data_IF_693876655683
#
_entry.id   IF_693876655683
#
_cell.length_a   1.000
_cell.length_b   1.000
_cell.length_c   1.000
_cell.angle_alpha   90.00
_cell.angle_beta   90.00
_cell.angle_gamma   90.00
#
_symmetry.space_group_name_H-M   'P 1'
#
loop_
_entity.id
_entity.type
_entity.pdbx_description
1 polymer ?
#
# COMPACT_ATOMS: atom_id res chain seq x y z
N UNK A 1 10.92 33.62 24.09
CA UNK A 1 12.22 33.42 24.71
C UNK A 1 13.05 31.57 24.70
N UNK A 2 11.85 31.15 25.50
CA UNK A 2 12.38 29.47 25.40
C UNK A 2 12.11 28.52 24.22
N UNK A 3 12.88 28.29 23.21
CA UNK A 3 13.20 27.23 22.62
C UNK A 3 14.89 26.80 22.74
N UNK A 4 14.60 25.53 23.00
CA UNK A 4 16.18 24.91 22.72
C UNK A 4 16.77 25.33 21.20
N UNK A 5 17.77 25.33 21.11
CA UNK A 5 18.51 25.04 19.91
C UNK A 5 18.86 23.33 19.59
N UNK A 6 18.52 22.95 18.20
CA UNK A 6 18.79 21.62 17.65
C UNK A 6 20.17 21.08 18.19
N UNK A 7 21.20 22.22 18.06
CA UNK A 7 22.29 21.44 18.65
C UNK A 7 22.39 21.15 19.86
N UNK A 8 21.94 21.71 20.80
CA UNK A 8 21.61 21.01 22.74
C UNK A 8 20.79 20.08 22.65
N UNK A 9 19.78 19.72 21.38
CA UNK A 9 19.74 18.25 21.36
C UNK A 9 21.07 16.87 22.17
N UNK A 10 20.83 16.48 23.01
CA UNK A 10 21.73 15.12 23.10
C UNK A 10 20.94 13.62 21.91
N UNK A 11 22.00 13.72 21.21
CA UNK A 11 21.53 12.70 20.61
C UNK A 11 21.98 11.82 21.35
N UNK A 12 20.91 10.72 21.58
CA UNK A 12 21.22 9.00 22.33
C UNK A 12 22.03 8.46 22.48
N UNK A 13 22.90 8.32 23.26
CA UNK A 13 24.30 7.61 23.84
C UNK A 13 24.56 5.98 23.62
N UNK A 14 24.79 5.36 22.25
CA UNK A 14 25.60 4.58 22.23
C UNK A 14 27.06 4.74 22.24
N UNK A 15 27.88 4.29 23.09
CA UNK A 15 29.03 4.60 23.40
C UNK A 15 29.99 3.67 22.12
N UNK A 16 31.27 3.94 21.27
CA UNK A 16 31.56 3.63 20.13
C UNK A 16 32.73 2.65 20.52
N UNK A 17 32.79 2.10 22.21
CA UNK A 17 33.41 1.62 22.60
C UNK A 17 33.50 -0.28 22.78
N UNK A 18 31.56 -0.41 22.37
CA UNK A 18 31.15 -1.35 22.62
C UNK A 18 30.92 -2.37 20.95
N UNK A 19 31.58 -1.72 19.99
CA UNK A 19 31.33 -2.44 18.64
C UNK A 19 32.62 -3.00 18.11
N UNK A 20 32.57 -4.49 18.62
CA UNK A 20 33.35 -4.98 17.70
C UNK A 20 33.23 -5.58 16.53
N UNK A 21 33.57 -5.45 15.54
CA UNK A 21 33.13 -6.12 14.38
C UNK A 21 34.05 -7.27 13.87
N UNK A 22 33.53 -8.44 14.30
CA UNK A 22 33.96 -10.03 14.18
C UNK A 22 33.63 -10.02 13.06
N UNK A 23 34.59 -10.04 11.87
CA UNK A 23 34.35 -10.68 10.33
C UNK A 23 33.23 -12.01 10.70
N UNK A 24 32.39 -12.23 10.14
CA UNK A 24 31.69 -13.22 9.58
C UNK A 24 31.99 -14.64 9.92
N UNK A 25 31.10 -15.74 10.20
CA UNK A 25 31.20 -16.83 11.01
C UNK A 25 30.74 -17.65 9.77
N UNK A 26 31.19 -18.42 9.19
CA UNK A 26 30.65 -19.29 7.91
C UNK A 26 29.45 -20.27 8.58
N UNK A 27 28.21 -20.21 7.73
CA UNK A 27 27.11 -21.02 8.32
C UNK A 27 27.66 -22.29 7.95
N UNK A 28 27.49 -23.52 8.89
CA UNK A 28 27.38 -24.96 8.30
C UNK A 28 25.73 -25.19 7.21
N UNK A 29 26.20 -26.07 6.08
CA UNK A 29 25.22 -26.48 5.49
C UNK A 29 24.68 -27.72 6.02
N UNK A 30 23.15 -27.74 5.87
CA UNK A 30 22.53 -28.93 6.45
C UNK A 30 22.18 -29.33 4.72
N UNK A 31 22.37 -30.85 4.71
CA UNK A 31 22.01 -31.47 3.18
C UNK A 31 20.77 -31.33 3.27
N UNK A 32 20.29 -31.04 1.24
CA UNK A 32 19.03 -31.15 0.69
C UNK A 32 17.95 -31.87 1.59
N UNK A 33 18.92 -33.09 1.73
CA UNK A 33 17.42 -34.20 2.03
C UNK A 33 15.99 -34.28 3.14
N UNK A 34 17.79 -33.38 3.87
CA UNK A 34 17.19 -33.36 5.78
C UNK A 34 16.43 -32.24 5.84
N UNK A 35 15.78 -31.01 4.49
CA UNK A 35 14.91 -29.99 4.41
C UNK A 35 13.82 -30.78 4.32
N UNK A 36 13.65 -32.40 3.49
CA UNK A 36 12.25 -32.44 2.84
C UNK A 36 11.39 -33.19 3.64
N UNK A 37 11.71 -32.93 5.06
CA UNK A 37 10.82 -33.84 6.13
C UNK A 37 10.49 -33.51 7.66
N UNK A 38 10.61 -31.69 7.91
CA UNK A 38 10.30 -31.10 8.54
C UNK A 38 9.00 -30.46 8.55
N UNK A 39 7.96 -30.89 8.47
CA UNK A 39 6.55 -29.97 8.84
C UNK A 39 5.86 -30.45 10.40
N UNK A 40 6.84 -30.85 10.99
CA UNK A 40 6.29 -31.06 12.74
C UNK A 40 7.14 -29.41 13.34
N UNK A 41 6.64 -29.00 13.97
CA UNK A 41 7.46 -27.64 14.46
C UNK A 41 8.57 -27.73 15.46
N UNK A 42 9.70 -27.41 14.52
CA UNK A 42 11.09 -27.85 15.27
C UNK A 42 11.04 -26.10 16.11
N UNK A 43 10.79 -26.92 17.14
CA UNK A 43 11.47 -25.66 18.02
C UNK A 43 12.98 -25.50 17.58
N UNK A 44 13.17 -24.44 17.02
CA UNK A 44 14.67 -23.85 16.23
C UNK A 44 16.29 -23.67 17.05
N UNK A 45 16.11 -24.25 18.76
CA UNK A 45 16.97 -24.16 19.94
C UNK A 45 17.57 -22.89 20.00
N UNK A 46 16.64 -21.41 19.69
CA UNK A 46 16.78 -20.53 19.45
C UNK A 46 16.67 -19.86 21.48
N UNK A 47 17.83 -19.72 21.81
CA UNK A 47 17.66 -18.53 22.84
C UNK A 47 16.69 -17.18 22.75
N UNK A 48 15.13 -16.91 24.14
CA UNK A 48 14.83 -15.95 23.23
C UNK A 48 15.54 -14.79 23.21
N UNK A 49 16.52 -14.41 23.23
CA UNK A 49 17.54 -13.56 22.76
C UNK A 49 18.27 -13.81 21.13
N UNK A 50 18.01 -14.64 20.47
CA UNK A 50 18.38 -14.85 19.74
C UNK A 50 17.55 -15.50 18.54
N UNK A 51 16.40 -15.51 18.79
CA UNK A 51 14.77 -15.34 18.57
C UNK A 51 14.56 -13.60 18.12
N UNK A 52 15.02 -12.79 19.11
CA UNK A 52 14.35 -11.58 19.43
C UNK A 52 16.12 -10.85 18.46
N UNK A 53 17.24 -11.62 18.06
CA UNK A 53 18.24 -11.09 17.15
C UNK A 53 17.85 -11.28 16.24
N UNK A 54 16.78 -12.71 15.68
CA UNK A 54 17.11 -13.07 14.20
C UNK A 54 15.47 -12.02 13.67
N UNK A 55 14.56 -12.32 14.75
CA UNK A 55 13.55 -11.14 14.03
C UNK A 55 13.96 -9.57 14.06
N UNK A 56 14.58 -8.85 14.91
CA UNK A 56 15.79 -7.77 14.20
C UNK A 56 16.25 -7.72 13.27
N UNK A 57 17.10 -8.47 13.02
CA UNK A 57 18.07 -9.24 11.94
C UNK A 57 16.44 -9.16 10.25
N UNK A 58 15.49 -9.57 10.41
CA UNK A 58 14.15 -9.98 9.34
C UNK A 58 13.60 -8.30 9.51
N UNK A 59 13.76 -7.66 10.12
CA UNK A 59 12.97 -6.16 10.44
C UNK A 59 14.07 -5.06 9.78
N UNK A 60 14.97 -5.47 9.75
CA UNK A 60 15.98 -4.34 9.26
C UNK A 60 16.71 -5.06 8.03
N UNK A 61 16.06 -5.88 7.49
CA UNK A 61 16.66 -6.27 6.39
C UNK A 61 15.82 -6.73 5.36
N UNK A 62 15.86 -5.47 4.64
CA UNK A 62 14.42 -5.36 3.75
C UNK A 62 14.77 -6.12 2.21
N UNK A 63 15.33 -7.86 2.62
CA UNK A 63 15.52 -8.93 1.83
C UNK A 63 13.77 -9.09 1.33
N UNK A 64 12.56 -9.29 1.68
CA UNK A 64 11.63 -9.96 1.21
C UNK A 64 10.27 -9.17 0.34
N UNK A 65 10.84 -8.20 -0.35
CA UNK A 65 10.52 -7.32 -1.38
C UNK A 65 10.71 -7.20 -2.40
N UNK A 66 11.85 -8.14 -3.19
CA UNK A 66 12.29 -8.03 -4.13
C UNK A 66 10.97 -8.76 -5.44
N UNK A 67 10.52 -8.83 -5.75
CA UNK A 67 9.65 -9.59 -6.97
C UNK A 67 10.71 -9.92 -7.91
N UNK A 68 10.64 -11.21 -8.62
CA UNK A 68 11.43 -11.58 -9.11
C UNK A 68 11.33 -11.06 -10.82
N UNK A 69 12.34 -9.97 -10.72
CA UNK A 69 12.76 -9.67 -11.99
C UNK A 69 14.22 -10.26 -12.81
N UNK A 70 14.30 -10.94 -13.86
CA UNK A 70 14.80 -11.34 -14.86
C UNK A 70 15.96 -9.82 -15.23
N UNK A 71 17.23 -9.42 -15.31
CA UNK A 71 17.93 -8.70 -15.55
C UNK A 71 17.70 -8.50 -16.70
N UNK A 72 18.06 -6.65 -17.63
CA UNK A 72 17.70 -6.40 -18.98
C UNK A 72 18.64 -7.24 -19.80
N UNK A 73 19.65 -7.30 -19.25
CA UNK A 73 20.66 -8.22 -19.98
C UNK A 73 20.73 -9.64 -19.22
N UNK A 74 20.48 -10.86 -20.24
CA UNK A 74 20.84 -11.98 -19.42
C UNK A 74 22.20 -12.18 -19.16
N UNK A 75 23.37 -12.46 -20.18
CA UNK A 75 24.41 -12.80 -20.64
C UNK A 75 25.55 -12.05 -19.32
N UNK A 76 25.29 -10.67 -19.50
CA UNK A 76 25.81 -9.85 -18.25
C UNK A 76 25.46 -10.42 -16.74
N UNK A 77 24.46 -11.21 -16.39
CA UNK A 77 23.69 -11.58 -15.10
C UNK A 77 24.36 -13.00 -15.31
N UNK A 78 25.27 -13.65 -15.93
CA UNK A 78 25.99 -14.84 -15.77
C UNK A 78 27.05 -14.81 -15.31
N UNK A 79 28.23 -15.42 -14.50
CA UNK A 79 29.14 -15.73 -13.83
C UNK A 79 29.40 -16.28 -15.23
N UNK A 80 31.22 -16.60 -14.90
CA UNK A 80 31.85 -16.99 -15.96
C UNK A 80 31.83 -18.75 -16.16
N UNK A 81 30.77 -19.11 -15.70
CA UNK A 81 30.31 -20.79 -15.63
C UNK A 81 28.35 -20.47 -16.21
N UNK A 82 28.22 -19.55 -16.78
CA UNK A 82 27.03 -19.74 -17.42
C UNK A 82 25.88 -19.55 -16.39
N UNK A 83 26.35 -19.55 -14.98
CA UNK A 83 24.98 -19.44 -13.87
C UNK A 83 24.66 -17.92 -13.40
N UNK A 84 23.46 -17.70 -13.50
CA UNK A 84 23.12 -16.49 -13.20
C UNK A 84 23.70 -16.27 -11.44
N UNK A 85 24.04 -15.16 -11.82
CA UNK A 85 24.32 -14.50 -10.64
C UNK A 85 23.08 -13.83 -10.25
N UNK A 86 22.23 -14.57 -8.92
CA UNK A 86 20.90 -13.88 -8.39
C UNK A 86 21.58 -12.75 -6.88
N UNK A 87 22.07 -11.40 -7.24
CA UNK A 87 22.30 -10.79 -6.35
C UNK A 87 21.53 -10.01 -5.56
N UNK A 88 20.32 -11.43 -4.54
CA UNK A 88 19.29 -10.86 -3.88
C UNK A 88 19.98 -10.38 -2.48
N UNK A 89 19.51 -9.57 -2.29
CA UNK A 89 20.03 -8.25 -1.22
C UNK A 89 21.28 -7.35 -1.15
N UNK A 90 21.48 -7.53 -1.97
CA UNK A 90 23.36 -6.75 -2.50
C UNK A 90 23.10 -6.00 -3.65
N UNK A 91 22.25 -5.82 -4.58
CA UNK A 91 22.19 -4.90 -5.19
C UNK A 91 21.93 -3.69 -4.62
N UNK A 92 22.96 -2.57 -4.49
CA UNK A 92 22.53 -1.30 -4.09
C UNK A 92 20.83 -1.22 -4.85
N UNK A 93 20.05 -0.46 -4.11
CA UNK A 93 18.47 -0.41 -4.81
C UNK A 93 18.54 0.57 -5.66
N UNK A 94 18.70 -0.24 -7.00
CA UNK A 94 17.71 0.17 -7.97
C UNK A 94 16.42 0.19 -7.86
N UNK A 95 16.28 1.05 -7.00
CA UNK A 95 15.08 2.35 -7.05
C UNK A 95 14.66 1.60 -8.53
N UNK A 96 13.61 0.41 -8.47
CA UNK A 96 13.12 1.19 -10.32
C UNK A 96 12.56 2.12 -10.01
N UNK A 97 13.00 3.19 -10.54
CA UNK A 97 12.63 5.05 -10.54
C UNK A 97 11.16 4.59 -10.60
N UNK A 98 10.49 3.79 -10.57
CA UNK A 98 9.04 3.88 -10.89
C UNK A 98 8.36 2.77 -10.24
N UNK A 99 8.99 2.34 -8.87
CA UNK A 99 8.52 1.50 -8.00
C UNK A 99 7.88 2.34 -7.57
N UNK A 100 5.99 1.97 -6.56
CA UNK A 100 4.68 2.40 -6.25
C UNK A 100 5.83 2.57 -4.62
N UNK A 101 5.89 3.67 -4.42
CA UNK A 101 6.06 3.81 -2.85
C UNK A 101 4.35 4.33 -1.85
N UNK A 102 4.45 2.80 -1.55
CA UNK A 102 3.23 2.90 -1.07
C UNK A 102 3.07 3.27 0.38
N UNK A 103 4.44 3.68 0.78
CA UNK A 103 4.69 4.31 2.35
C UNK A 103 3.77 5.63 1.98
N UNK A 104 3.49 6.17 1.02
CA UNK A 104 3.57 7.45 0.35
C UNK A 104 1.69 7.86 0.41
N UNK A 105 0.92 6.72 0.60
CA UNK A 105 -0.17 6.49 0.59
C UNK A 105 -0.54 6.86 2.58
N UNK A 106 -0.14 6.42 3.49
CA UNK A 106 -0.66 6.03 4.48
C UNK A 106 0.17 8.24 4.95
N UNK A 107 1.22 8.35 4.43
CA UNK A 107 1.75 9.97 4.76
C UNK A 107 1.08 10.33 4.51
N UNK A 108 0.38 10.80 3.53
CA UNK A 108 -0.56 11.76 2.84
C UNK A 108 -2.03 11.26 3.18
N UNK A 109 -2.29 10.86 4.16
CA UNK A 109 -3.64 10.26 4.58
C UNK A 109 -3.19 11.34 6.38
N UNK A 110 -2.33 10.96 6.59
CA UNK A 110 -1.58 11.04 8.21
C UNK A 110 -1.42 13.06 8.00
N UNK A 111 -0.81 13.60 6.77
CA UNK A 111 -0.54 14.86 6.10
C UNK A 111 -1.69 15.41 6.53
N UNK A 112 -2.64 15.25 5.57
CA UNK A 112 -3.90 15.62 5.19
C UNK A 112 -4.78 16.06 7.35
N UNK A 113 -5.08 14.88 7.34
CA UNK A 113 -5.43 15.02 9.25
C UNK A 113 -4.99 15.87 9.71
N UNK A 114 -3.54 15.67 9.60
CA UNK A 114 -2.73 16.63 10.93
C UNK A 114 -2.65 18.13 10.85
N UNK A 115 -2.94 18.61 9.26
CA UNK A 115 -3.20 19.83 8.66
C UNK A 115 -4.22 20.46 9.32
N UNK A 116 -5.61 19.70 9.35
CA UNK A 116 -6.80 20.03 9.77
C UNK A 116 -6.76 19.38 11.27
N UNK A 117 -5.69 19.43 12.46
CA UNK A 117 -5.44 19.42 13.89
C UNK A 117 -6.22 17.98 14.42
N UNK A 118 -6.50 16.99 13.17
CA UNK A 118 -6.80 15.35 13.47
C UNK A 118 -4.94 14.85 13.62
N UNK A 119 -5.11 14.14 15.36
CA UNK A 119 -3.98 12.84 14.60
C UNK A 119 -4.61 11.79 15.10
N UNK A 120 -4.52 11.38 14.07
CA UNK A 120 -4.72 10.09 14.07
C UNK A 120 -3.83 9.06 14.57
N UNK A 121 -4.52 7.70 15.25
CA UNK A 121 -4.37 6.82 15.76
C UNK A 121 -3.76 5.66 15.29
N UNK A 122 -2.47 4.63 14.97
CA UNK A 122 -2.28 3.45 14.37
C UNK A 122 -1.74 2.94 15.55
N UNK A 123 -2.49 1.80 15.36
CA UNK A 123 -2.69 0.59 16.63
C UNK A 123 -1.15 -0.32 16.79
N UNK A 124 -0.51 -0.84 17.31
CA UNK A 124 0.74 -1.12 17.37
C UNK A 124 0.42 -3.12 16.53
N UNK A 125 -0.44 -3.11 16.84
CA UNK A 125 -0.95 -5.18 16.85
C UNK A 125 -2.26 -4.81 15.67
N UNK A 126 -2.71 -3.84 15.04
CA UNK A 126 -3.27 -4.04 13.58
C UNK A 126 -2.89 -4.66 12.61
N UNK A 127 -3.71 -5.81 12.50
CA UNK A 127 -3.54 -6.75 11.38
C UNK A 127 -4.25 -6.44 10.02
N UNK A 128 -3.81 -7.06 8.76
CA UNK A 128 -4.61 -6.90 7.50
C UNK A 128 -6.06 -6.94 7.74
N UNK A 129 -6.90 -5.78 7.30
CA UNK A 129 -8.40 -6.28 6.62
C UNK A 129 -9.04 -7.74 6.83
N UNK A 130 -8.20 -8.23 5.90
CA UNK A 130 -8.54 -10.23 6.12
C UNK A 130 -8.89 -10.21 4.35
N UNK A 131 -9.70 -8.87 3.85
CA UNK A 131 -10.14 -8.94 2.20
C UNK A 131 -9.68 -10.04 1.53
N UNK A 132 -8.56 -10.55 1.34
CA UNK A 132 -8.12 -11.50 0.14
C UNK A 132 -8.12 -12.99 0.75
N UNK A 133 -7.94 -13.32 2.22
CA UNK A 133 -8.46 -14.21 2.68
C UNK A 133 -9.62 -14.59 2.94
N UNK A 134 -11.19 -13.30 3.14
CA UNK A 134 -12.20 -13.92 2.86
C UNK A 134 -12.99 -14.58 1.10
N UNK A 135 -12.30 -13.62 0.16
CA UNK A 135 -12.23 -13.73 -0.80
C UNK A 135 -11.92 -14.75 -1.28
N UNK A 136 -10.56 -15.28 -0.80
CA UNK A 136 -10.53 -16.69 -1.04
C UNK A 136 -10.94 -17.88 -0.73
N UNK A 137 -11.95 -17.74 0.50
CA UNK A 137 -12.66 -18.55 0.79
C UNK A 137 -12.52 -18.96 1.97
N UNK A 138 -11.04 -18.89 3.02
CA UNK A 138 -10.89 -19.15 4.00
C UNK A 138 -11.91 -18.58 5.18
N UNK A 139 -13.28 -18.97 5.41
CA UNK A 139 -14.03 -18.16 6.14
C UNK A 139 -13.35 -18.10 7.78
N UNK A 140 -12.85 -19.31 7.97
CA UNK A 140 -11.84 -19.53 9.55
C UNK A 140 -10.91 -18.82 9.96
N UNK A 141 -10.12 -18.56 8.93
CA UNK A 141 -8.59 -17.38 10.00
C UNK A 141 -9.30 -16.53 9.14
N UNK A 142 -10.35 -15.93 8.65
CA UNK A 142 -11.30 -14.36 8.17
C UNK A 142 -12.02 -14.16 10.12
N UNK A 143 -12.54 -15.33 10.16
CA UNK A 143 -13.05 -15.01 11.67
C UNK A 143 -12.37 -14.99 12.64
N UNK A 144 -11.11 -15.69 12.75
CA UNK A 144 -10.52 -15.66 14.02
C UNK A 144 -9.43 -13.90 13.56
N UNK A 145 -9.00 -13.35 12.22
CA UNK A 145 -8.69 -12.12 12.33
C UNK A 145 -9.43 -10.93 12.39
N UNK A 146 -10.43 -11.53 12.27
CA UNK A 146 -11.62 -10.32 12.11
C UNK A 146 -12.00 -9.56 13.66
N UNK A 147 -12.12 -10.77 14.67
CA UNK A 147 -12.37 -11.08 16.00
C UNK A 147 -10.77 -10.13 16.54
N UNK A 148 -9.89 -10.89 16.81
CA UNK A 148 -8.73 -9.96 16.58
C UNK A 148 -8.24 -8.76 16.44
N UNK A 149 -9.17 -7.89 15.45
CA UNK A 149 -9.01 -6.57 14.88
C UNK A 149 -10.09 -5.87 15.71
N UNK A 150 -11.24 -6.57 15.51
CA UNK A 150 -12.33 -6.29 16.51
C UNK A 150 -12.73 -5.60 17.78
N UNK A 151 -11.47 -6.91 18.85
CA UNK A 151 -11.20 -6.80 20.08
C UNK A 151 -10.43 -5.48 20.20
N UNK A 152 -9.22 -5.44 19.59
CA UNK A 152 -8.11 -4.40 19.56
C UNK A 152 -8.56 -3.15 19.99
N UNK A 153 -9.37 -3.30 18.68
CA UNK A 153 -10.24 -1.37 17.87
C UNK A 153 -10.97 -1.01 19.79
N UNK A 154 -11.78 -2.21 19.65
CA UNK A 154 -12.32 -1.93 20.93
C UNK A 154 -12.12 -1.58 22.41
N UNK A 155 -10.64 -2.51 22.44
CA UNK A 155 -10.49 -2.13 23.72
C UNK A 155 -9.59 -1.03 23.69
N UNK A 156 -8.80 -0.39 22.64
CA UNK A 156 -8.33 1.13 22.22
C UNK A 156 -9.17 1.80 22.25
N UNK A 157 -10.62 1.91 22.54
CA UNK A 157 -11.72 2.91 22.65
C UNK A 157 -11.86 3.88 21.14
N UNK A 158 -11.72 3.30 20.06
CA UNK A 158 -11.68 3.70 18.73
C UNK A 158 -13.53 3.93 18.40
N UNK A 159 -13.64 4.57 18.32
CA UNK A 159 -15.08 5.22 17.60
C UNK A 159 -15.15 5.81 15.90
N UNK A 160 -13.86 6.01 15.37
CA UNK A 160 -13.99 6.30 13.84
C UNK A 160 -12.49 5.27 13.36
N UNK A 161 -13.04 4.82 12.34
CA UNK A 161 -12.05 4.23 11.60
C UNK A 161 -11.62 4.90 10.13
N UNK A 162 -10.86 5.37 9.70
CA UNK A 162 -10.58 5.45 7.91
C UNK A 162 -9.61 5.08 7.12
N UNK A 163 -10.50 4.40 6.00
CA UNK A 163 -9.41 3.27 5.45
C UNK A 163 -9.14 4.39 4.18
N UNK A 164 -7.94 4.00 3.89
CA UNK A 164 -7.42 4.70 2.31
C UNK A 164 -7.82 3.47 1.34
N UNK A 165 -7.54 2.03 1.76
CA UNK A 165 -8.13 1.21 0.94
C UNK A 165 -9.68 0.85 0.86
N UNK A 166 -9.82 1.18 -0.85
CA UNK A 166 -11.29 0.25 -0.66
C UNK A 166 -11.69 -0.97 -0.12
N UNK A 167 -10.35 -2.11 -0.34
CA UNK A 167 -10.72 -3.28 -0.01
C UNK A 167 -10.89 -3.12 1.82
N UNK A 168 -10.72 -2.75 2.32
CA UNK A 168 -10.24 -2.85 4.28
C UNK A 168 -11.87 -1.78 4.73
N UNK A 169 -11.97 -1.01 3.35
CA UNK A 169 -13.09 0.07 4.03
C UNK A 169 -14.50 -1.25 3.77
N UNK A 170 -14.41 -1.62 2.55
CA UNK A 170 -15.78 -2.96 2.34
C UNK A 170 -15.46 -3.70 3.20
N UNK A 171 -14.48 -4.53 3.56
CA UNK A 171 -13.98 -5.70 4.32
C UNK A 171 -14.66 -5.40 5.65
N UNK A 172 -14.65 -4.33 6.74
CA UNK A 172 -14.97 -3.90 7.63
C UNK A 172 -16.56 -3.53 7.63
N UNK A 173 -17.03 -2.57 6.86
CA UNK A 173 -18.21 -1.81 6.21
C UNK A 173 -19.51 -2.78 6.57
N UNK A 174 -18.74 -4.13 5.42
CA UNK A 174 -19.71 -5.14 4.99
C UNK A 174 -19.51 -6.74 6.00
N UNK A 175 -18.02 -7.15 5.34
CA UNK A 175 -17.95 -8.09 5.84
C UNK A 175 -17.66 -8.39 7.49
N UNK A 176 -16.91 -7.64 8.01
CA UNK A 176 -17.07 -7.57 9.34
C UNK A 176 -18.56 -7.25 10.43
N UNK A 177 -19.22 -6.07 9.78
CA UNK A 177 -20.40 -6.10 10.55
C UNK A 177 -21.60 -6.99 10.41
N UNK A 178 -21.41 -8.36 9.39
CA UNK A 178 -22.53 -9.36 9.38
C UNK A 178 -21.85 -10.56 9.65
N UNK A 179 -20.57 -10.07 10.67
CA UNK A 179 -20.02 -11.75 11.58
C UNK A 179 -20.60 -11.19 13.48
N UNK A 180 -20.35 -9.85 12.79
CA UNK A 180 -20.85 -9.20 14.58
C UNK A 180 -22.12 -8.25 14.36
N UNK A 181 -22.45 -8.89 14.13
CA UNK A 181 -24.34 -8.47 14.03
C UNK A 181 -24.85 -7.58 15.33
N UNK A 182 -24.23 -7.75 16.75
CA UNK A 182 -24.89 -7.19 17.71
C UNK A 182 -23.83 -5.67 17.75
N UNK A 183 -24.88 -4.57 18.13
CA UNK A 183 -24.27 -3.47 17.71
C UNK A 183 -23.48 -3.58 19.20
N UNK A 184 -23.23 -3.94 20.22
CA UNK A 184 -22.01 -3.89 21.61
C UNK A 184 -20.83 -4.63 20.90
N UNK A 185 -20.79 -5.55 19.94
CA UNK A 185 -19.65 -6.36 19.51
C UNK A 185 -19.35 -5.11 18.21
N UNK A 186 -19.96 -4.29 17.97
CA UNK A 186 -19.76 -3.61 15.93
C UNK A 186 -19.78 -2.43 16.08
N UNK A 187 -19.64 -1.06 17.00
CA UNK A 187 -20.11 0.18 16.79
C UNK A 187 -19.20 1.27 16.45
N UNK A 188 -18.37 0.74 15.14
CA UNK A 188 -17.65 1.93 14.91
C UNK A 188 -18.22 3.03 13.63
N UNK A 189 -17.95 4.05 13.61
CA UNK A 189 -18.06 4.51 12.64
C UNK A 189 -17.00 4.34 11.23
N UNK A 190 -17.56 3.65 10.17
CA UNK A 190 -16.21 3.05 8.81
C UNK A 190 -16.66 4.30 7.54
N UNK A 191 -15.17 4.95 7.33
CA UNK A 191 -15.41 5.73 6.80
C UNK A 191 -14.16 5.67 5.44
N UNK A 192 -14.36 5.70 3.97
CA UNK A 192 -13.39 5.87 3.19
C UNK A 192 -12.76 6.81 3.36
N UNK A 193 -11.10 7.42 3.42
CA UNK A 193 -10.80 8.92 3.40
C UNK A 193 -11.66 9.74 2.53
N UNK A 194 -12.08 9.61 1.28
CA UNK A 194 -12.05 10.50 0.30
C UNK A 194 -13.83 10.65 0.97
N UNK A 195 -14.75 10.39 1.79
CA UNK A 195 -15.85 10.59 2.15
C UNK A 195 -15.61 11.37 3.13
N UNK A 196 -14.76 11.04 4.04
CA UNK A 196 -13.85 11.88 5.40
C UNK A 196 -13.46 13.22 5.19
N UNK A 197 -12.75 13.20 4.38
CA UNK A 197 -12.45 14.28 3.92
C UNK A 197 -13.55 15.39 3.35
N UNK A 198 -14.76 15.47 3.17
CA UNK A 198 -15.63 15.43 2.14
C UNK A 198 -16.70 16.29 3.71
N UNK A 199 -16.84 15.08 4.48
CA UNK A 199 -17.56 15.53 5.43
C UNK A 199 -17.04 16.09 6.30
N UNK A 200 -16.13 16.26 6.64
CA UNK A 200 -15.21 17.28 7.50
C UNK A 200 -14.31 18.77 7.03
N UNK A 201 -14.57 18.53 5.53
CA UNK A 201 -14.55 19.71 5.04
C UNK A 201 -12.92 19.50 4.67
N UNK A 202 -12.23 18.80 5.17
CA UNK A 202 -10.62 18.63 5.01
C UNK A 202 -9.39 19.77 4.11
N UNK A 203 -10.07 19.98 3.28
CA UNK A 203 -9.60 20.59 1.79
C UNK A 203 -10.31 22.01 1.97
N UNK A 204 -10.90 22.66 3.20
CA UNK A 204 -11.11 24.05 3.01
C UNK A 204 -9.59 24.65 3.73
N UNK A 205 -9.71 25.94 3.05
CA UNK A 205 -8.29 27.17 3.59
C UNK A 205 -7.35 26.41 2.97
N UNK A 206 -7.36 25.17 2.47
CA UNK A 206 -6.22 24.45 2.27
C UNK A 206 -5.76 25.47 0.38
N UNK A 207 -4.18 26.13 0.44
CA UNK A 207 -3.96 27.04 -0.30
C UNK A 207 -3.30 25.72 -1.79
N UNK A 208 -3.74 25.35 -2.83
CA UNK A 208 -2.96 24.88 -3.50
C UNK A 208 -2.06 25.62 -4.42
N UNK A 209 -0.88 25.07 -5.01
CA UNK A 209 0.00 26.05 -6.31
C UNK A 209 -0.84 26.22 -7.25
N UNK A 210 -0.71 27.20 -8.12
CA UNK A 210 -1.15 27.36 -9.64
C UNK A 210 -0.31 26.98 -10.46
N UNK A 211 -0.57 25.83 -11.36
CA UNK A 211 0.51 24.98 -11.92
C UNK A 211 -0.90 24.75 -12.97
N UNK A 212 -1.56 26.07 -13.52
CA UNK A 212 -2.53 25.86 -14.69
C UNK A 212 -3.14 24.71 -14.91
N UNK A 213 -3.80 24.74 -15.87
CA UNK A 213 -5.20 23.57 -16.22
C UNK A 213 -4.36 21.75 -15.56
N UNK A 214 -4.64 21.22 -15.05
CA UNK A 214 -4.02 19.80 -14.57
C UNK A 214 -5.16 19.05 -15.29
N UNK A 215 -5.15 18.12 -16.00
CA UNK A 215 -6.20 17.01 -16.61
C UNK A 215 -6.02 15.76 -15.77
N UNK A 216 -6.97 15.27 -15.07
CA UNK A 216 -7.18 13.86 -14.32
C UNK A 216 -7.98 13.71 -15.21
N UNK A 217 -8.21 11.83 -14.68
CA UNK A 217 -9.08 11.05 -15.30
C UNK A 217 -9.09 10.01 -13.84
N UNK A 218 -10.33 9.25 -13.55
CA UNK A 218 -10.91 8.61 -12.18
C UNK A 218 -11.04 7.02 -12.96
N UNK A 219 -10.18 6.22 -12.20
CA UNK A 219 -10.32 4.85 -11.99
C UNK A 219 -11.19 4.70 -10.66
N UNK A 220 -12.44 3.91 -11.51
CA UNK A 220 -13.59 3.65 -9.79
C UNK A 220 -13.18 1.67 -9.62
N UNK A 221 -12.48 1.98 -7.89
CA UNK A 221 -12.20 0.43 -7.97
C UNK A 221 -13.60 -0.03 -7.66
N UNK A 222 -13.41 -1.79 -8.30
CA UNK A 222 -14.55 -2.72 -7.88
C UNK A 222 -15.07 -2.52 -6.18
N UNK A 223 -14.15 -2.03 -5.10
CA UNK A 223 -14.76 -2.21 -3.67
C UNK A 223 -15.41 -0.92 -3.39
N UNK A 224 -14.95 0.41 -4.18
CA UNK A 224 -15.50 1.05 -3.21
C UNK A 224 -16.65 1.73 -4.24
N UNK A 225 -16.96 1.71 -5.25
CA UNK A 225 -17.91 1.54 -6.47
C UNK A 225 -18.91 0.79 -6.35
N UNK A 226 -18.80 -0.46 -6.89
CA UNK A 226 -19.63 -1.30 -7.51
C UNK A 226 -20.24 -1.87 -6.33
N UNK A 227 -19.24 -2.33 -5.28
CA UNK A 227 -19.70 -3.11 -3.80
C UNK A 227 -20.03 -1.58 -2.63
N UNK A 228 -19.41 -0.75 -2.84
CA UNK A 228 -20.07 0.20 -1.65
C UNK A 228 -20.80 1.24 -1.82
N UNK A 229 -21.01 1.28 -3.33
CA UNK A 229 -21.68 2.27 -3.89
C UNK A 229 -20.79 3.80 -3.71
N UNK A 230 -19.96 3.75 -3.66
CA UNK A 230 -18.84 5.01 -3.39
C UNK A 230 -18.54 5.65 -4.73
N UNK A 231 -19.06 6.26 -5.24
CA UNK A 231 -18.33 6.86 -6.99
C UNK A 231 -18.19 8.41 -6.60
N UNK A 232 -19.12 9.43 -5.62
CA UNK A 232 -18.92 10.39 -5.70
C UNK A 232 -18.00 11.38 -4.97
N UNK A 233 -17.70 10.57 -3.61
CA UNK A 233 -16.85 11.47 -3.23
C UNK A 233 -15.21 11.29 -3.68
N UNK A 234 -14.71 10.36 -4.06
CA UNK A 234 -13.27 11.08 -5.05
C UNK A 234 -13.16 12.02 -5.93
N UNK A 235 -14.28 11.96 -6.58
CA UNK A 235 -14.71 13.03 -7.78
C UNK A 235 -14.67 14.82 -6.99
N UNK A 236 -15.55 14.97 -6.32
CA UNK A 236 -16.07 15.77 -5.43
C UNK A 236 -14.88 16.16 -4.81
N UNK A 237 -13.75 15.16 -3.98
CA UNK A 237 -12.48 15.92 -3.61
C UNK A 237 -11.74 16.46 -4.61
N UNK A 238 -11.69 15.70 -5.85
CA UNK A 238 -11.31 16.42 -7.15
C UNK A 238 -11.29 17.88 -7.45
N UNK A 239 -12.36 17.74 -7.85
CA UNK A 239 -13.23 18.91 -8.18
C UNK A 239 -12.89 20.63 -7.19
N UNK A 240 -12.92 19.61 -5.78
CA UNK A 240 -12.32 20.94 -4.99
C UNK A 240 -11.04 21.30 -4.58
N UNK A 241 -10.12 20.90 -5.95
CA UNK A 241 -8.58 21.64 -5.80
C UNK A 241 -8.62 22.28 -7.52
N UNK A 242 -8.89 23.65 -7.29
CA UNK A 242 -8.91 24.54 -8.25
C UNK A 242 -8.40 24.24 -9.77
N UNK A 243 -7.22 24.01 -9.53
CA UNK A 243 -6.23 23.86 -11.15
C UNK A 243 -6.51 22.36 -11.39
N UNK A 244 -7.71 21.09 -10.65
CA UNK A 244 -7.83 20.29 -11.85
C UNK A 244 -8.97 20.41 -12.43
N UNK A 245 -9.02 19.48 -13.87
CA UNK A 245 -10.31 18.91 -14.43
C UNK A 245 -10.30 17.90 -14.77
N UNK A 246 -11.30 17.52 -13.91
CA UNK A 246 -11.28 16.10 -14.75
C UNK A 246 -12.34 15.45 -15.66
N UNK A 247 -11.27 14.66 -16.28
CA UNK A 247 -12.18 14.27 -17.63
C UNK A 247 -12.64 12.71 -17.24
N UNK A 248 -13.87 12.65 -17.38
CA UNK A 248 -14.26 10.61 -17.21
C UNK A 248 -13.47 10.04 -18.50
N UNK A 249 -13.69 9.23 -18.44
CA UNK A 249 -13.70 7.44 -19.48
C UNK A 249 -14.84 8.02 -19.55
N UNK A 250 -14.81 7.17 -20.74
CA UNK A 250 -16.42 6.47 -21.40
C UNK A 250 -16.99 5.50 -20.35
N UNK A 251 -16.31 4.55 -19.72
CA UNK A 251 -16.79 3.51 -18.78
C UNK A 251 -16.03 4.10 -17.79
N UNK A 252 -16.93 4.35 -16.60
CA UNK A 252 -17.14 4.83 -15.42
C UNK A 252 -18.14 4.41 -14.85
N UNK A 253 -17.50 4.78 -12.85
CA UNK A 253 -19.03 3.89 -11.93
C UNK A 253 -19.31 2.51 -12.59
N UNK A 254 -20.23 2.33 -12.35
CA UNK A 254 -20.94 1.03 -12.46
C UNK A 254 -20.43 0.04 -13.60
N UNK A 255 -20.12 0.76 -14.79
CA UNK A 255 -19.65 0.43 -15.79
C UNK A 255 -17.92 0.76 -15.81
N UNK A 256 -17.14 0.54 -14.93
CA UNK A 256 -15.86 0.42 -14.99
C UNK A 256 -14.92 -0.97 -15.04
N UNK A 257 -14.03 -0.90 -15.81
CA UNK A 257 -13.50 -2.20 -15.99
C UNK A 257 -12.80 -2.23 -14.97
N UNK A 258 -12.72 -3.51 -14.43
CA UNK A 258 -11.54 -3.87 -13.19
C UNK A 258 -10.01 -4.09 -13.83
N UNK A 259 -9.43 -3.91 -12.49
CA UNK A 259 -7.58 -3.61 -12.56
C UNK A 259 -7.71 -5.26 -13.13
N UNK A 260 -8.43 -6.41 -13.17
CA UNK A 260 -8.37 -8.07 -13.29
C UNK A 260 -7.69 -8.21 -11.91
N UNK A 261 -7.46 -8.28 -11.17
CA UNK A 261 -6.89 -8.51 -9.92
C UNK A 261 -7.89 -8.93 -8.51
N UNK A 262 -8.26 -9.96 -8.36
CA UNK A 262 -9.07 -9.93 -7.36
C UNK A 262 -8.23 -11.08 -6.26
N UNK A 263 -8.20 -11.00 -5.12
CA UNK A 263 -7.59 -11.94 -3.87
C UNK A 263 -6.61 -12.52 -4.34
N UNK A 264 -5.13 -11.92 -5.50
CA UNK A 264 -4.15 -12.13 -6.39
C UNK A 264 -4.53 -13.41 -6.92
N UNK A 265 -5.48 -14.32 -7.07
CA UNK A 265 -5.51 -15.17 -7.64
C UNK A 265 -5.44 -15.37 -9.32
N UNK A 266 -5.46 -14.35 -9.44
CA UNK A 266 -5.42 -14.10 -11.59
C UNK A 266 -4.53 -12.62 -12.19
N UNK A 267 -3.75 -12.78 -11.67
CA UNK A 267 -2.79 -12.18 -12.25
C UNK A 267 -1.82 -12.63 -13.43
N UNK A 268 -3.10 -12.94 -14.68
CA UNK A 268 -2.36 -14.06 -15.70
C UNK A 268 -2.99 -12.72 -16.66
N UNK A 269 -2.61 -13.27 -18.65
CA UNK A 269 -2.96 -12.40 -19.49
C UNK A 269 -4.41 -12.03 -19.72
N UNK A 270 -5.23 -12.54 -19.01
CA UNK A 270 -7.13 -11.75 -18.97
C UNK A 270 -7.08 -10.45 -18.18
N UNK A 271 -6.09 -10.60 -16.86
CA UNK A 271 -5.92 -9.11 -16.49
C UNK A 271 -5.00 -8.28 -16.93
N UNK A 272 -4.17 -8.66 -17.77
CA UNK A 272 -3.37 -8.07 -18.56
C UNK A 272 -4.60 -6.89 -19.64
N UNK A 273 -5.40 -8.24 -20.46
CA UNK A 273 -6.37 -7.41 -22.05
C UNK A 273 -6.90 -6.26 -20.93
N UNK A 274 -7.56 -6.40 -19.38
CA UNK A 274 -8.34 -5.66 -18.62
C UNK A 274 -7.56 -4.41 -18.25
N UNK A 275 -6.31 -4.51 -17.76
CA UNK A 275 -5.58 -3.35 -17.65
C UNK A 275 -4.96 -2.43 -18.66
N UNK A 276 -5.05 -3.26 -20.14
CA UNK A 276 -4.99 -2.49 -21.42
C UNK A 276 -6.17 -1.79 -21.83
N UNK A 277 -7.28 -2.85 -21.68
CA UNK A 277 -8.06 -1.70 -22.03
C UNK A 277 -8.28 -0.31 -21.21
N UNK A 278 -8.00 -0.73 -19.95
CA UNK A 278 -8.66 0.38 -18.91
C UNK A 278 -7.33 1.83 -19.30
N UNK A 279 -6.07 1.82 -19.01
CA UNK A 279 -4.85 2.33 -19.51
C UNK A 279 -5.34 2.75 -20.92
N UNK A 280 -6.02 2.37 -22.00
CA UNK A 280 -6.70 3.06 -23.49
C UNK A 280 -7.43 3.67 -23.19
N UNK A 281 -8.43 3.99 -22.85
CA UNK A 281 -9.88 4.45 -21.54
C UNK A 281 -9.44 5.44 -21.36
N UNK A 282 -7.70 5.77 -20.61
CA UNK A 282 -7.82 6.98 -19.58
C UNK A 282 -6.71 7.52 -20.72
N UNK A 283 -6.01 6.68 -21.51
CA UNK A 283 -5.11 8.03 -22.34
C UNK A 283 -5.88 8.70 -23.68
N UNK A 284 -7.04 8.20 -23.87
CA UNK A 284 -8.35 8.34 -24.66
C UNK A 284 -8.94 9.48 -23.64
N UNK A 285 -9.01 9.83 -23.08
CA UNK A 285 -9.59 11.00 -22.38
C UNK A 285 -8.76 12.55 -22.48
N UNK A 286 -7.47 12.62 -23.28
CA UNK A 286 -6.20 13.49 -23.14
C UNK A 286 -6.41 13.50 -21.62
N UNK A 287 -6.28 12.92 -20.58
CA UNK A 287 -5.49 13.21 -19.38
C UNK A 287 -4.36 12.84 -18.73
N UNK A 288 -3.95 13.61 -17.93
CA UNK A 288 -2.68 13.64 -17.82
C UNK A 288 -1.70 12.36 -16.65
N UNK A 289 -3.18 11.72 -15.93
CA UNK A 289 -3.05 11.42 -14.93
C UNK A 289 -3.97 10.72 -14.77
N UNK A 290 -3.89 8.83 -14.40
CA UNK A 290 -5.26 7.96 -13.95
C UNK A 290 -5.25 8.06 -12.93
N UNK A 291 -6.13 8.73 -11.82
CA UNK A 291 -6.19 8.63 -10.21
C UNK A 291 -7.04 7.23 -9.65
N UNK A 292 -6.43 7.18 -8.80
CA UNK A 292 -7.14 5.71 -7.99
C UNK A 292 -7.18 5.48 -6.54
N UNK A 293 -7.79 5.13 -6.15
CA UNK A 293 -7.92 5.03 -4.38
C UNK A 293 -7.50 3.77 -4.01
N UNK A 294 -7.57 2.94 -4.93
CA UNK A 294 -7.30 1.56 -4.54
C UNK A 294 -5.76 1.31 -4.61
N UNK A 295 -4.70 0.83 -3.58
CA UNK A 295 -3.22 0.23 -4.09
C UNK A 295 -3.26 -0.97 -4.41
N UNK A 296 -4.15 -1.66 -4.43
CA UNK A 296 -4.45 -3.01 -5.41
C UNK A 296 -4.26 -2.50 -7.16
N UNK A 297 -5.32 -1.40 -7.67
CA UNK A 297 -5.66 -1.43 -8.77
C UNK A 297 -4.17 -0.49 -8.99
N UNK A 298 -3.63 0.10 -8.22
CA UNK A 298 -2.14 0.87 -8.48
C UNK A 298 -1.31 0.13 -8.91
N UNK A 299 -1.44 -0.83 -8.09
CA UNK A 299 -0.25 -1.87 -8.32
C UNK A 299 -0.25 -2.38 -9.89
N UNK A 300 -1.28 -2.96 -9.91
CA UNK A 300 -1.80 -3.58 -11.16
C UNK A 300 -1.46 -2.71 -12.81
N UNK A 301 -2.45 -1.29 -12.35
CA UNK A 301 -2.12 -0.46 -13.59
C UNK A 301 -1.18 -0.62 -13.57
N UNK A 302 -0.06 0.04 -12.81
CA UNK A 302 1.50 0.53 -13.15
C UNK A 302 2.42 -1.00 -13.82
N UNK A 303 2.06 -1.87 -13.18
CA UNK A 303 2.76 -3.35 -13.20
C UNK A 303 2.62 -3.31 -14.73
N UNK A 304 1.09 -2.83 -15.64
CA UNK A 304 0.97 -2.89 -16.78
C UNK A 304 1.95 -2.18 -17.99
N UNK A 305 2.04 -0.82 -17.01
CA UNK A 305 2.74 0.12 -17.74
C UNK A 305 4.24 0.03 -17.89
N UNK A 306 5.01 -0.38 -16.81
CA UNK A 306 6.21 -0.93 -16.62
C UNK A 306 6.82 -1.87 -18.04
N UNK A 307 5.84 -3.09 -18.06
CA UNK A 307 6.40 -3.67 -19.02
C UNK A 307 5.63 -3.01 -20.55
N UNK A 308 4.98 -1.73 -20.62
CA UNK A 308 4.38 -1.32 -21.76
C UNK A 308 5.14 0.39 -21.85
N UNK A 309 6.28 0.49 -21.98
CA UNK A 309 6.99 1.76 -21.90
C UNK A 309 6.63 2.88 -22.52
N UNK A 310 6.02 2.38 -24.19
CA UNK A 310 5.55 3.52 -24.91
C UNK A 310 4.04 3.78 -24.42
N UNK A 311 3.38 3.19 -23.34
CA UNK A 311 2.28 3.67 -23.23
C UNK A 311 2.41 4.40 -21.93
N UNK A 312 3.61 4.13 -20.84
CA UNK A 312 3.78 4.54 -20.27
C UNK A 312 3.92 6.41 -19.82
N UNK A 313 4.56 6.66 -21.06
CA UNK A 313 4.90 7.82 -21.43
C UNK A 313 3.44 8.83 -21.81
N UNK A 314 2.57 7.82 -21.88
CA UNK A 314 1.50 8.82 -22.22
C UNK A 314 0.09 9.51 -20.77
N UNK A 315 0.50 8.47 -20.03
CA UNK A 315 -0.64 8.67 -18.73
C UNK A 315 0.18 8.04 -17.25
N UNK A 316 0.39 8.66 -16.60
CA UNK A 316 0.90 8.36 -15.07
C UNK A 316 -0.64 8.41 -14.28
N UNK A 317 -0.14 6.54 -13.56
CA UNK A 317 -1.16 5.63 -12.85
C UNK A 317 -0.83 6.76 -11.09
N UNK A 318 -1.39 7.13 -10.28
CA UNK A 318 -1.27 7.50 -9.25
C UNK A 318 -2.51 7.45 -7.89
N UNK A 319 -1.92 7.73 -6.71
CA UNK A 319 -3.02 6.89 -6.04
C UNK A 319 -3.85 8.84 -5.91
N UNK A 320 -4.86 8.95 -5.30
CA UNK A 320 -5.78 10.03 -4.49
C UNK A 320 -5.13 11.41 -3.84
N UNK A 321 -4.43 10.45 -2.69
CA UNK A 321 -4.21 10.86 -1.28
C UNK A 321 -2.87 11.37 -1.79
N UNK A 322 -1.76 10.27 -2.57
CA UNK A 322 -0.51 10.94 -3.19
C UNK A 322 -0.47 11.87 -4.05
N UNK A 323 -1.48 12.35 -4.94
CA UNK A 323 -1.66 13.12 -5.96
C UNK A 323 -1.85 14.37 -5.15
N UNK A 324 -2.84 14.30 -4.18
CA UNK A 324 -3.25 15.59 -3.64
C UNK A 324 -2.16 15.59 -2.82
N UNK A 325 -1.18 15.07 -2.29
CA UNK A 325 -0.11 15.36 -1.04
C UNK A 325 0.84 15.93 -2.02
N UNK A 326 1.46 15.51 -3.36
CA UNK A 326 2.15 16.08 -4.38
C UNK A 326 1.82 17.73 -4.72
N UNK A 327 0.49 17.95 -4.52
CA UNK A 327 0.41 19.45 -5.16
C UNK A 327 0.32 19.82 -4.00
N UNK A 328 0.52 19.13 -2.57
CA UNK A 328 0.50 20.44 -1.23
C UNK A 328 1.94 20.71 -0.86
N UNK A 329 2.49 19.75 -1.18
CA UNK A 329 4.19 19.56 -0.47
C UNK A 329 4.96 19.82 -1.36
N UNK A 330 4.68 20.11 -2.60
CA UNK A 330 5.35 21.31 -4.08
C UNK A 330 5.54 22.54 -3.77
N UNK A 331 5.55 22.95 -2.38
CA UNK A 331 5.66 24.54 -1.92
C UNK A 331 7.47 24.46 -1.28
#
# INVERSE_FOLDING_TARGET
ENRIKEKELKRSTIPKKYIQLNSCQEMNFMPGEERLVCFDEMELGYTEEQAIKEANRCLNCNCCCNSDQLPEDYNAALDSSGVMIANYGNQANMRSYNAIDYLSIPKSVIGILNQNDIIPVVLPEEKCCGHDIIWQGDTESFKKLAKHNVDLFKNAGVKTIIFSCPEGYYTWKNEYKKLFNKREEFDFEIYHISEYILKENLLEGISFPNLGEVKVTYHDPCRLGRMSNVYDAPRNVLNKIPCIKLLEMENNRVNADCCGVSAYISCNQNSKLLQESRIKQAIETGADYLITTCPKCLTHLNCYLNENKGLKNKIKVIDLLSFISKMLFMQ
#
